data_IF_376251564451
#
_entry.id   IF_376251564451
#
_cell.length_a   1.000
_cell.length_b   1.000
_cell.length_c   1.000
_cell.angle_alpha   90.00
_cell.angle_beta   90.00
_cell.angle_gamma   90.00
#
_symmetry.space_group_name_H-M   'P 1'
#
loop_
_entity.id
_entity.type
_entity.pdbx_description
1 polymer ?
#
# COMPACT_ATOMS: atom_id res chain seq x y z
N UNK A 1 3.37 25.40 -44.64
CA UNK A 1 3.72 26.23 -43.05
C UNK A 1 3.97 26.38 -41.84
N UNK A 2 5.15 26.09 -41.90
CA UNK A 2 6.37 25.58 -40.71
C UNK A 2 6.16 27.05 -39.52
N UNK A 3 5.54 26.34 -38.33
CA UNK A 3 5.50 27.10 -36.99
C UNK A 3 6.67 26.87 -36.29
N UNK A 4 7.53 27.83 -36.32
CA UNK A 4 8.36 27.66 -35.47
C UNK A 4 8.22 28.28 -34.22
N UNK A 5 8.28 26.96 -33.28
CA UNK A 5 7.72 27.68 -31.60
C UNK A 5 9.68 27.91 -31.30
N UNK A 6 10.08 29.32 -30.50
CA UNK A 6 11.36 30.14 -30.30
C UNK A 6 10.64 29.55 -28.60
N UNK A 7 11.76 29.01 -27.79
CA UNK A 7 11.60 28.94 -26.55
C UNK A 7 12.60 29.65 -25.85
N UNK A 8 11.92 30.79 -24.97
CA UNK A 8 12.83 31.69 -24.44
C UNK A 8 14.43 31.23 -23.27
N UNK A 9 15.15 31.71 -23.43
CA UNK A 9 16.35 31.28 -22.68
C UNK A 9 16.27 32.26 -21.35
N UNK A 10 15.97 31.66 -20.35
CA UNK A 10 16.38 32.17 -19.13
C UNK A 10 17.37 32.42 -18.75
N UNK A 11 18.17 33.84 -18.69
CA UNK A 11 19.06 34.23 -18.07
C UNK A 11 19.45 33.97 -16.50
N UNK A 12 20.49 33.50 -16.45
CA UNK A 12 20.69 33.51 -14.75
C UNK A 12 21.47 35.00 -14.38
N UNK A 13 20.85 35.43 -13.53
CA UNK A 13 21.67 36.54 -12.91
C UNK A 13 22.27 35.70 -11.75
N UNK A 14 24.09 35.91 -11.91
CA UNK A 14 25.02 35.82 -11.06
C UNK A 14 25.04 37.08 -10.01
N UNK A 15 24.38 37.35 -8.99
CA UNK A 15 24.81 38.17 -7.78
C UNK A 15 25.86 38.00 -6.85
N UNK A 16 26.63 39.04 -7.65
CA UNK A 16 28.00 39.11 -6.92
C UNK A 16 28.18 40.13 -5.56
N UNK A 17 28.17 39.57 -4.15
CA UNK A 17 28.89 39.87 -3.64
C UNK A 17 29.87 40.20 -2.90
N UNK A 18 29.81 41.68 -2.70
CA UNK A 18 31.18 42.13 -2.63
C UNK A 18 31.74 42.33 -0.80
N UNK A 19 32.61 41.76 -0.47
CA UNK A 19 33.11 41.40 0.67
C UNK A 19 33.86 43.05 1.35
N UNK A 20 33.43 43.85 1.79
CA UNK A 20 34.62 45.07 2.65
C UNK A 20 35.02 44.29 3.34
N UNK A 21 36.14 44.31 3.89
CA UNK A 21 36.90 44.09 4.80
C UNK A 21 36.59 44.82 6.00
N UNK A 22 36.82 43.56 7.67
CA UNK A 22 36.51 44.46 8.35
C UNK A 22 37.76 43.26 9.45
N UNK A 23 39.06 44.04 9.87
CA UNK A 23 40.15 43.67 10.05
C UNK A 23 40.06 43.45 11.54
N UNK A 24 39.33 42.08 12.53
CA UNK A 24 39.66 42.28 14.04
C UNK A 24 40.93 41.40 13.94
N UNK A 25 41.47 41.80 15.35
CA UNK A 25 42.63 41.59 15.85
C UNK A 25 42.53 39.92 16.00
N UNK A 26 43.44 39.44 16.23
CA UNK A 26 43.73 37.50 16.75
C UNK A 26 44.40 37.65 17.68
N UNK A 27 43.30 36.95 18.86
CA UNK A 27 43.48 36.64 19.80
C UNK A 27 43.79 35.06 19.48
N UNK A 28 45.06 34.07 20.03
CA UNK A 28 45.36 32.78 19.80
C UNK A 28 44.29 31.80 20.60
N UNK A 29 43.04 31.86 20.75
CA UNK A 29 42.40 30.77 21.34
C UNK A 29 42.83 29.38 20.74
N UNK A 30 43.89 28.80 21.16
CA UNK A 30 44.07 27.13 20.73
C UNK A 30 43.18 26.62 20.92
N UNK A 31 42.12 27.02 20.50
CA UNK A 31 40.85 26.02 19.86
C UNK A 31 40.67 24.58 19.48
N UNK A 32 40.68 23.73 20.37
CA UNK A 32 40.83 22.06 20.19
C UNK A 32 39.89 22.36 18.50
N UNK A 33 40.09 22.38 17.68
CA UNK A 33 39.60 21.90 16.08
C UNK A 33 38.69 20.68 16.70
N UNK A 34 37.73 20.74 16.90
CA UNK A 34 36.47 19.71 16.84
C UNK A 34 36.82 19.17 15.59
N UNK A 35 37.23 17.90 15.21
CA UNK A 35 36.58 16.97 14.46
C UNK A 35 35.59 17.25 14.04
N UNK A 36 34.96 17.65 12.87
CA UNK A 36 33.80 17.31 12.72
C UNK A 36 34.10 16.11 11.45
N UNK A 37 33.94 15.65 12.37
CA UNK A 37 33.30 13.90 12.14
C UNK A 37 31.89 13.96 11.06
N UNK A 38 32.76 14.16 9.26
CA UNK A 38 31.72 13.74 8.35
C UNK A 38 30.87 12.98 8.58
N UNK A 39 29.73 13.24 8.92
CA UNK A 39 28.37 12.34 9.42
C UNK A 39 28.58 11.28 8.21
N UNK A 40 27.80 10.31 8.43
CA UNK A 40 28.24 9.33 7.41
C UNK A 40 26.94 9.20 6.93
N UNK A 41 27.26 8.95 5.45
CA UNK A 41 26.20 8.96 4.04
C UNK A 41 24.97 8.12 4.95
N UNK A 42 23.93 9.14 3.82
CA UNK A 42 22.63 8.96 3.67
C UNK A 42 21.85 7.18 4.42
N UNK A 43 20.68 7.78 4.90
CA UNK A 43 20.73 6.79 5.86
C UNK A 43 19.24 6.28 4.70
N UNK A 44 18.74 4.84 4.83
CA UNK A 44 18.09 4.05 3.44
C UNK A 44 16.69 3.65 4.28
N UNK A 45 15.91 4.38 3.70
CA UNK A 45 14.20 3.95 3.57
C UNK A 45 13.80 3.07 2.57
N UNK A 46 13.27 2.29 2.75
CA UNK A 46 13.29 1.30 2.05
C UNK A 46 11.33 1.12 1.89
N UNK A 47 10.84 1.48 1.35
CA UNK A 47 8.81 1.52 1.12
C UNK A 47 8.24 1.72 0.18
N UNK A 48 7.26 1.32 0.21
CA UNK A 48 5.95 1.46 -1.12
C UNK A 48 5.72 2.75 -0.96
N UNK A 49 5.86 3.03 -2.44
CA UNK A 49 5.12 4.42 -2.91
C UNK A 49 3.83 5.09 -2.88
N UNK A 50 2.85 3.91 -2.40
CA UNK A 50 1.66 4.29 -1.96
C UNK A 50 0.63 3.41 -1.03
N UNK A 51 0.08 3.62 -0.44
CA UNK A 51 -0.99 2.72 0.49
C UNK A 51 -2.42 3.36 0.17
N UNK A 52 -3.14 3.00 1.20
CA UNK A 52 -4.63 3.32 0.98
C UNK A 52 -4.82 3.46 2.37
N UNK A 53 -5.54 5.02 2.72
CA UNK A 53 -6.00 5.97 3.90
C UNK A 53 -6.46 4.48 4.86
N UNK A 54 -5.97 4.75 5.90
CA UNK A 54 -6.49 3.87 7.50
C UNK A 54 -6.11 2.38 7.16
N UNK A 55 -5.09 1.96 5.85
CA UNK A 55 -4.31 0.81 5.79
C UNK A 55 -2.86 1.10 6.45
N UNK A 56 -1.91 0.16 6.74
CA UNK A 56 -1.19 -0.01 7.63
C UNK A 56 0.14 0.18 5.87
N UNK A 57 0.71 1.06 5.88
CA UNK A 57 2.40 0.98 4.96
C UNK A 57 3.30 -0.04 6.00
N UNK A 58 3.76 -0.80 5.70
CA UNK A 58 4.69 -1.43 6.45
C UNK A 58 6.38 -1.14 5.37
N UNK A 59 7.12 -0.93 6.08
CA UNK A 59 8.46 -0.35 5.36
C UNK A 59 9.83 -0.70 6.32
N UNK A 60 10.87 -0.67 5.69
CA UNK A 60 12.00 -0.75 6.14
C UNK A 60 12.83 -0.06 6.39
N UNK A 61 13.62 -0.01 7.53
CA UNK A 61 14.93 1.52 8.13
C UNK A 61 15.99 0.67 7.83
N UNK A 62 17.05 1.10 6.86
CA UNK A 62 18.75 0.41 7.60
C UNK A 62 19.13 0.30 8.35
N UNK A 63 20.27 -0.60 8.93
CA UNK A 63 20.59 -0.68 9.86
C UNK A 63 21.98 0.41 10.08
N UNK A 64 22.00 0.67 11.46
CA UNK A 64 22.73 1.17 11.75
C UNK A 64 24.46 1.37 11.67
N UNK A 65 24.99 0.99 10.84
CA UNK A 65 26.43 0.34 10.88
C UNK A 65 27.51 1.83 10.81
N UNK A 66 26.84 2.53 12.24
CA UNK A 66 28.45 3.23 12.61
C UNK A 66 28.62 3.52 14.19
N UNK A 67 30.04 4.08 14.47
CA UNK A 67 30.39 3.61 15.50
C UNK A 67 29.13 5.17 17.00
N UNK A 68 28.81 4.54 17.67
CA UNK A 68 28.05 5.34 18.70
C UNK A 68 26.82 5.06 18.36
N UNK A 69 26.27 4.32 16.93
CA UNK A 69 24.57 4.36 17.11
C UNK A 69 24.14 3.23 18.06
N UNK A 70 22.96 3.19 18.63
CA UNK A 70 22.43 2.27 19.05
C UNK A 70 20.80 1.90 18.83
N UNK A 71 20.27 2.80 18.13
CA UNK A 71 18.79 3.42 17.93
C UNK A 71 19.00 4.22 16.69
N UNK A 72 17.43 3.80 15.94
CA UNK A 72 17.13 4.45 15.05
C UNK A 72 15.89 5.28 15.48
N UNK A 73 15.47 6.55 15.12
CA UNK A 73 14.90 7.76 15.32
C UNK A 73 14.23 7.67 13.98
N UNK A 74 12.74 8.03 14.16
CA UNK A 74 12.04 7.91 12.69
C UNK A 74 10.41 8.48 12.96
N UNK A 75 10.35 9.23 12.01
CA UNK A 75 9.08 9.30 12.24
C UNK A 75 7.86 10.12 10.59
N UNK A 76 6.86 10.20 10.58
CA UNK A 76 6.27 10.57 9.35
C UNK A 76 5.69 11.53 9.75
N UNK A 77 5.90 12.86 8.78
CA UNK A 77 5.15 14.17 8.38
C UNK A 77 4.63 14.37 7.17
N UNK A 78 3.06 15.10 7.02
CA UNK A 78 2.33 15.50 6.00
C UNK A 78 3.18 16.38 5.13
N UNK A 79 3.44 16.11 3.86
CA UNK A 79 3.35 16.73 3.02
C UNK A 79 5.37 16.53 2.64
N UNK A 80 6.08 17.15 1.82
CA UNK A 80 7.82 17.03 1.47
C UNK A 80 8.93 17.70 2.09
N UNK A 81 8.38 18.52 2.63
CA UNK A 81 9.40 19.76 2.98
C UNK A 81 9.98 19.47 4.23
N UNK A 82 9.08 18.93 5.37
CA UNK A 82 9.75 19.56 7.14
C UNK A 82 9.74 18.24 7.82
N UNK A 83 10.43 17.49 7.91
CA UNK A 83 10.71 16.93 8.82
C UNK A 83 9.64 16.71 10.00
N UNK A 84 9.10 15.54 10.58
CA UNK A 84 8.05 15.78 11.77
C UNK A 84 8.62 15.92 13.06
N UNK A 85 7.15 16.28 13.68
CA UNK A 85 7.09 17.22 14.92
C UNK A 85 7.60 16.21 16.15
N UNK A 86 7.13 14.30 15.41
CA UNK A 86 7.58 13.45 16.80
C UNK A 86 8.53 12.33 16.05
N UNK A 87 8.81 12.24 17.18
CA UNK A 87 9.91 10.55 16.32
C UNK A 87 9.91 9.50 17.34
N UNK A 88 10.11 8.61 16.70
CA UNK A 88 9.56 7.35 17.44
C UNK A 88 10.90 6.79 17.26
N UNK A 89 11.54 5.67 18.57
CA UNK A 89 12.53 5.41 18.87
C UNK A 89 12.12 4.08 18.32
N UNK A 90 13.15 3.28 17.75
CA UNK A 90 13.08 1.76 17.83
C UNK A 90 14.84 1.61 17.63
N UNK A 91 14.81 0.23 18.49
CA UNK A 91 16.33 -0.14 18.19
C UNK A 91 16.93 -0.63 17.01
N UNK A 92 17.78 -0.50 16.81
CA UNK A 92 18.93 -0.64 15.83
C UNK A 92 18.21 -2.04 15.14
N UNK A 93 18.61 -2.99 15.50
CA UNK A 93 18.29 -4.38 15.32
C UNK A 93 16.65 -4.76 14.80
N UNK A 94 15.68 -3.85 14.84
CA UNK A 94 13.93 -3.36 14.76
C UNK A 94 13.79 -2.35 13.41
N UNK A 95 14.74 -3.35 12.46
CA UNK A 95 14.30 -2.52 10.93
C UNK A 95 12.77 -2.15 10.42
N UNK A 96 11.99 -3.62 10.72
CA UNK A 96 10.68 -3.54 10.50
C UNK A 96 9.55 -2.03 11.36
N UNK A 97 9.02 -1.31 10.73
CA UNK A 97 8.34 -0.63 11.51
C UNK A 97 6.80 0.02 10.23
N UNK A 98 5.39 0.27 10.73
CA UNK A 98 4.14 0.73 10.31
C UNK A 98 4.22 1.71 10.27
N UNK A 99 3.44 2.49 9.50
CA UNK A 99 2.55 3.61 9.50
C UNK A 99 1.28 3.85 9.51
N UNK A 100 0.11 4.10 9.66
CA UNK A 100 -1.05 4.02 8.87
C UNK A 100 -1.59 5.46 8.82
N UNK A 101 -1.09 6.06 7.68
CA UNK A 101 -2.06 7.23 7.20
C UNK A 101 -3.76 7.38 7.23
N UNK A 102 -3.81 8.40 7.93
CA UNK A 102 -5.38 8.82 8.31
C UNK A 102 -6.37 9.42 7.49
N UNK A 103 -5.60 10.18 6.50
CA UNK A 103 -5.70 10.95 5.61
C UNK A 103 -5.53 10.79 4.59
N UNK A 104 -5.73 11.10 3.08
CA UNK A 104 -5.22 11.25 1.48
C UNK A 104 -4.27 12.23 1.55
N UNK A 105 -3.39 12.02 0.64
CA UNK A 105 -1.98 12.99 0.36
C UNK A 105 -0.60 12.04 0.38
N UNK A 106 0.19 13.61 -0.08
CA UNK A 106 1.37 12.86 0.27
C UNK A 106 2.17 13.00 1.76
N UNK A 107 3.19 12.30 1.98
CA UNK A 107 3.67 11.73 3.44
C UNK A 107 4.97 11.71 2.92
N UNK A 108 5.88 12.23 3.57
CA UNK A 108 7.42 11.91 4.04
C UNK A 108 8.08 11.12 5.45
N UNK A 109 8.09 10.55 5.16
CA UNK A 109 9.05 9.16 6.29
C UNK A 109 10.45 9.87 6.53
N UNK A 110 10.53 9.85 7.82
CA UNK A 110 12.46 10.18 7.87
C UNK A 110 12.56 9.63 8.61
N UNK A 111 14.24 8.70 8.54
CA UNK A 111 14.95 8.66 10.19
C UNK A 111 16.59 8.78 9.69
N UNK A 112 16.54 8.45 11.23
CA UNK A 112 18.47 8.53 11.21
C UNK A 112 18.73 7.83 12.33
N UNK A 113 20.05 7.45 12.39
CA UNK A 113 21.11 7.02 13.41
C UNK A 113 21.02 7.66 15.08
N UNK A 114 20.89 7.44 15.64
CA UNK A 114 21.17 8.05 17.29
C UNK A 114 21.86 7.45 17.85
N UNK A 115 22.75 7.72 18.83
CA UNK A 115 23.26 7.14 20.21
C UNK A 115 22.20 6.84 21.19
N UNK A 116 23.01 5.88 22.31
CA UNK A 116 22.08 5.59 23.59
C UNK A 116 21.44 7.30 24.26
N UNK A 117 21.86 8.12 24.28
CA UNK A 117 21.16 9.58 24.30
C UNK A 117 20.38 10.22 23.75
N UNK A 118 20.29 9.27 22.71
CA UNK A 118 19.33 9.79 21.40
C UNK A 118 19.82 11.31 20.32
N UNK A 119 21.10 11.52 21.01
CA UNK A 119 21.67 12.48 20.19
C UNK A 119 22.01 12.09 18.55
N UNK A 120 21.77 12.40 17.26
CA UNK A 120 22.11 12.24 16.51
C UNK A 120 23.40 11.90 15.66
N UNK A 121 23.64 10.96 15.41
CA UNK A 121 24.85 10.54 14.57
C UNK A 121 25.03 10.10 13.26
N UNK A 122 24.14 10.36 12.24
CA UNK A 122 23.83 9.98 10.98
C UNK A 122 23.60 11.59 10.39
N UNK A 123 23.22 11.44 9.26
CA UNK A 123 22.41 12.47 8.09
C UNK A 123 21.00 11.68 8.07
N UNK A 124 20.00 12.49 7.95
CA UNK A 124 18.75 11.65 7.72
C UNK A 124 18.41 11.55 6.28
N UNK A 125 17.59 10.18 6.39
CA UNK A 125 17.34 9.95 4.70
C UNK A 125 15.78 10.30 5.39
N UNK A 126 14.68 10.24 3.61
CA UNK A 126 13.81 10.50 3.86
C UNK A 126 13.63 9.34 2.40
N UNK A 127 11.73 9.53 2.25
CA UNK A 127 11.32 8.59 1.52
C UNK A 127 9.96 8.96 1.53
N UNK A 128 9.14 9.62 0.22
CA UNK A 128 7.84 10.13 0.33
C UNK A 128 6.94 8.66 -0.33
N UNK A 129 5.97 8.57 0.46
CA UNK A 129 4.78 7.93 0.06
C UNK A 129 3.14 9.02 -0.11
N UNK A 130 2.28 8.54 -1.35
CA UNK A 130 1.27 8.80 -1.52
C UNK A 130 0.24 7.90 -0.62
N UNK A 131 -0.75 8.57 0.10
CA UNK A 131 -2.08 7.49 0.85
C UNK A 131 -3.13 8.12 -0.10
N UNK A 132 -3.91 7.31 -0.33
CA UNK A 132 -4.89 7.15 -1.57
C UNK A 132 -6.51 6.87 -1.03
N UNK A 133 -7.12 7.39 -1.14
CA UNK A 133 -8.80 7.33 -0.87
C UNK A 133 -9.14 6.03 -1.45
N UNK A 134 -9.70 5.13 -1.27
CA UNK A 134 -10.72 3.26 -1.80
C UNK A 134 -11.41 3.86 -2.49
N UNK A 135 -12.22 5.02 -2.72
CA UNK A 135 -13.63 5.44 -3.20
C UNK A 135 -13.08 4.93 -4.53
N UNK A 136 -14.62 4.70 -5.41
CA UNK A 136 -14.24 4.71 -6.90
C UNK A 136 -15.22 5.13 -7.40
N UNK A 137 -15.29 5.30 -8.65
CA UNK A 137 -16.98 5.49 -9.42
C UNK A 137 -16.86 5.20 -10.74
N UNK A 138 -18.23 4.96 -11.46
CA UNK A 138 -18.39 5.03 -12.97
C UNK A 138 -17.96 6.38 -14.03
N UNK A 139 -17.72 5.95 -15.19
CA UNK A 139 -17.97 6.82 -15.97
C UNK A 139 -17.87 6.78 -17.24
N UNK A 140 -19.24 6.74 -18.16
CA UNK A 140 -20.36 7.29 -17.38
C UNK A 140 -21.06 6.80 -15.75
N UNK A 141 -22.05 7.63 -15.13
CA UNK A 141 -22.87 7.00 -14.04
C UNK A 141 -24.33 6.28 -14.64
N UNK A 142 -24.18 6.40 -15.41
CA UNK A 142 -25.47 5.63 -15.95
C UNK A 142 -25.04 4.97 -17.51
N UNK A 143 -25.28 4.02 -18.14
CA UNK A 143 -24.77 3.52 -19.26
C UNK A 143 -26.01 2.63 -20.18
N UNK A 144 -25.73 2.93 -21.43
CA UNK A 144 -27.10 1.73 -22.21
C UNK A 144 -25.98 0.37 -22.72
N UNK A 145 -26.82 -0.63 -22.90
CA UNK A 145 -26.09 -1.52 -23.28
C UNK A 145 -25.18 -1.56 -24.33
N UNK A 146 -24.19 -2.11 -24.37
CA UNK A 146 -22.33 -2.29 -25.25
C UNK A 146 -22.28 -0.63 -25.31
N UNK A 147 -22.37 0.35 -24.48
CA UNK A 147 -22.19 1.41 -23.92
C UNK A 147 -20.36 1.16 -22.91
N UNK A 148 -19.25 1.96 -23.41
CA UNK A 148 -18.06 1.87 -22.75
C UNK A 148 -18.28 2.60 -21.27
N UNK A 149 -17.54 1.90 -20.44
CA UNK A 149 -17.49 2.54 -19.10
C UNK A 149 -16.17 2.56 -18.45
N UNK A 150 -16.16 3.16 -17.58
CA UNK A 150 -14.63 3.25 -17.05
C UNK A 150 -14.74 3.16 -15.50
N UNK A 151 -13.86 2.64 -14.43
CA UNK A 151 -13.81 2.71 -13.44
C UNK A 151 -12.86 4.50 -13.18
N UNK A 152 -13.35 5.19 -12.77
CA UNK A 152 -12.57 5.96 -12.06
C UNK A 152 -12.27 6.22 -10.30
N UNK A 153 -11.31 6.30 -10.22
CA UNK A 153 -10.41 5.91 -8.94
C UNK A 153 -9.00 6.21 -8.75
N UNK A 154 -8.24 6.00 -7.82
CA UNK A 154 -6.74 5.98 -7.29
C UNK A 154 -5.92 5.16 -6.58
N UNK A 155 -5.00 4.68 -6.95
CA UNK A 155 -3.76 3.99 -6.07
C UNK A 155 -3.86 2.72 -6.57
N UNK A 156 -3.87 2.14 -7.65
CA UNK A 156 -3.63 1.03 -8.92
C UNK A 156 -2.23 1.08 -9.17
N UNK A 157 -1.06 0.15 -9.44
CA UNK A 157 -0.20 0.42 -10.30
C UNK A 157 -0.49 0.58 -11.90
N UNK A 158 0.43 1.67 -11.73
CA UNK A 158 0.30 1.92 -13.52
C UNK A 158 0.39 0.80 -14.51
N UNK A 159 -0.36 0.88 -15.36
CA UNK A 159 -0.53 -0.32 -16.85
C UNK A 159 -0.07 -1.10 -16.57
N UNK A 160 -0.44 -1.61 -15.17
CA UNK A 160 -0.99 -3.46 -15.00
C UNK A 160 -2.58 -3.57 -15.51
N UNK A 161 -2.52 -5.01 -15.88
CA UNK A 161 -3.42 -5.38 -16.18
C UNK A 161 -4.67 -5.72 -15.13
N UNK A 162 -5.94 -5.36 -14.68
CA UNK A 162 -6.57 -5.72 -13.67
C UNK A 162 -7.82 -6.94 -13.63
N UNK A 163 -7.63 -7.58 -12.96
CA UNK A 163 -8.31 -8.63 -12.28
C UNK A 163 -9.59 -7.84 -12.03
N UNK A 164 -10.93 -8.65 -12.47
CA UNK A 164 -11.94 -8.37 -12.19
C UNK A 164 -12.97 -9.59 -11.56
N UNK A 165 -13.90 -8.93 -10.35
CA UNK A 165 -14.73 -9.81 -9.82
C UNK A 165 -16.23 -9.51 -10.01
N UNK A 166 -16.73 -9.89 -10.48
CA UNK A 166 -18.39 -9.19 -10.56
C UNK A 166 -19.21 -9.93 -9.93
N UNK A 167 -19.77 -9.82 -8.44
CA UNK A 167 -20.43 -10.55 -7.93
C UNK A 167 -21.97 -10.07 -7.60
N UNK A 168 -23.03 -10.66 -7.40
CA UNK A 168 -24.45 -10.12 -7.60
C UNK A 168 -24.90 -10.12 -6.13
N UNK A 169 -25.39 -9.47 -5.65
CA UNK A 169 -25.83 -8.95 -4.30
C UNK A 169 -26.56 -10.54 -3.85
N UNK A 170 -26.53 -11.23 -2.75
CA UNK A 170 -26.88 -12.25 -2.61
C UNK A 170 -26.39 -13.65 -3.03
N UNK A 171 -25.75 -13.60 -3.83
CA UNK A 171 -25.00 -14.98 -4.82
C UNK A 171 -24.06 -15.05 -4.41
N UNK A 172 -23.17 -15.67 -5.00
CA UNK A 172 -21.88 -17.04 -4.95
C UNK A 172 -21.25 -16.49 -5.87
N UNK A 173 -21.68 -16.55 -7.19
CA UNK A 173 -21.71 -16.63 -8.77
C UNK A 173 -20.14 -15.38 -8.81
N UNK A 174 -19.37 -15.86 -9.03
CA UNK A 174 -18.75 -14.23 -9.97
C UNK A 174 -18.54 -14.30 -11.34
N UNK A 175 -19.13 -13.62 -11.82
CA UNK A 175 -19.00 -13.04 -13.40
C UNK A 175 -17.57 -12.46 -13.78
N UNK A 176 -16.82 -12.26 -13.19
CA UNK A 176 -15.02 -11.38 -13.34
C UNK A 176 -14.62 -11.91 -14.77
N UNK A 177 -15.05 -13.50 -15.12
CA UNK A 177 -13.89 -13.62 -15.95
C UNK A 177 -14.90 -13.12 -17.29
N UNK A 178 -15.71 -12.57 -17.33
CA UNK A 178 -16.82 -12.34 -18.77
C UNK A 178 -16.28 -10.99 -18.87
N UNK A 179 -15.14 -10.00 -17.53
CA UNK A 179 -14.89 -8.77 -17.97
C UNK A 179 -13.40 -9.35 -17.67
N UNK A 180 -12.12 -9.91 -17.57
CA UNK A 180 -11.13 -10.31 -17.87
C UNK A 180 -10.88 -10.30 -19.31
N UNK A 181 -11.78 -11.02 -19.96
CA UNK A 181 -11.21 -11.42 -21.35
C UNK A 181 -11.74 -10.00 -22.33
N UNK A 182 -11.45 -8.93 -21.83
CA UNK A 182 -12.06 -7.54 -22.35
C UNK A 182 -9.75 -6.46 -22.00
N UNK A 183 -9.78 -7.47 -20.87
CA UNK A 183 -7.71 -7.27 -20.56
C UNK A 183 -8.14 -5.76 -20.52
N UNK A 184 -8.36 -5.49 -19.05
CA UNK A 184 -9.34 -3.82 -18.56
C UNK A 184 -7.59 -3.62 -17.74
N UNK A 185 -7.15 -2.83 -17.48
CA UNK A 185 -5.88 -1.92 -17.04
C UNK A 185 -6.22 -0.64 -16.53
N UNK A 186 -5.50 -0.29 -15.25
CA UNK A 186 -5.27 0.67 -15.24
C UNK A 186 -4.55 2.02 -16.14
N UNK A 187 -5.15 3.24 -16.45
CA UNK A 187 -4.81 3.84 -17.19
C UNK A 187 -4.14 5.23 -16.29
N UNK A 188 -3.19 5.98 -16.81
CA UNK A 188 -2.12 7.02 -16.10
C UNK A 188 -3.72 8.04 -14.91
N UNK A 189 -3.05 8.10 -14.28
CA UNK A 189 -3.56 9.03 -13.25
C UNK A 189 -4.68 8.97 -12.52
N UNK A 190 -6.08 8.22 -13.08
CA UNK A 190 -7.27 8.11 -12.12
C UNK A 190 -8.29 7.23 -12.50
N UNK A 191 -7.60 6.44 -13.43
CA UNK A 191 -9.01 5.16 -14.30
C UNK A 191 -8.97 4.27 -15.30
N UNK A 192 -9.44 3.73 -15.22
CA UNK A 192 -9.60 1.96 -16.16
C UNK A 192 -9.35 2.61 -17.83
N UNK A 193 -9.16 1.59 -18.79
CA UNK A 193 -9.35 1.33 -19.53
C UNK A 193 -11.03 1.31 -19.93
N UNK A 194 -11.12 1.49 -21.14
CA UNK A 194 -12.81 1.20 -21.31
C UNK A 194 -13.25 -0.35 -21.32
N UNK A 195 -13.96 -0.36 -20.85
CA UNK A 195 -14.87 -1.68 -20.81
C UNK A 195 -16.03 -1.75 -21.17
N UNK A 196 -16.91 -3.06 -21.41
CA UNK A 196 -18.86 -2.71 -21.57
C UNK A 196 -18.87 -3.80 -20.77
N UNK A 197 -19.97 -3.81 -19.76
CA UNK A 197 -20.61 -4.81 -19.28
C UNK A 197 -21.55 -5.92 -20.04
N UNK A 198 -21.35 -7.56 -19.48
CA UNK A 198 -21.38 -8.16 -20.56
C UNK A 198 -23.32 -8.14 -20.19
N UNK A 199 -23.89 -8.59 -21.39
CA UNK A 199 -25.41 -8.77 -21.30
C UNK A 199 -25.79 -9.72 -20.84
N UNK A 200 -25.38 -10.60 -20.85
CA UNK A 200 -25.39 -12.61 -20.33
C UNK A 200 -25.79 -12.80 -19.01
N UNK A 201 -25.85 -11.66 -17.85
CA UNK A 201 -25.31 -11.61 -16.67
C UNK A 201 -26.98 -11.45 -16.28
N UNK A 202 -27.49 -11.77 -14.95
CA UNK A 202 -28.65 -12.02 -14.29
C UNK A 202 -29.13 -10.20 -14.05
N UNK A 203 -30.31 -9.83 -14.30
CA UNK A 203 -30.64 -8.81 -13.56
C UNK A 203 -30.69 -8.63 -12.38
N UNK A 204 -30.17 -7.04 -11.60
CA UNK A 204 -29.60 -6.82 -10.34
C UNK A 204 -28.68 -5.83 -9.72
N UNK A 205 -28.35 -6.02 -8.91
CA UNK A 205 -27.73 -5.08 -8.20
C UNK A 205 -26.02 -6.46 -7.96
N UNK A 206 -24.79 -5.71 -8.06
CA UNK A 206 -23.96 -6.21 -8.35
C UNK A 206 -22.72 -5.18 -7.47
N UNK A 207 -22.07 -5.98 -6.75
CA UNK A 207 -20.53 -5.41 -6.79
C UNK A 207 -19.46 -5.69 -7.59
N UNK A 208 -18.77 -5.13 -8.65
CA UNK A 208 -17.65 -4.40 -9.06
C UNK A 208 -16.35 -4.34 -8.49
N UNK A 209 -15.92 -5.76 -8.31
CA UNK A 209 -14.04 -4.99 -7.76
C UNK A 209 -12.98 -5.75 -9.17
N UNK A 210 -12.03 -4.44 -9.01
CA UNK A 210 -10.92 -4.69 -9.85
C UNK A 210 -9.84 -4.74 -9.04
N UNK A 211 -9.22 -5.62 -9.00
CA UNK A 211 -7.68 -5.91 -8.54
C UNK A 211 -6.62 -5.74 -9.07
N UNK A 212 -5.32 -5.08 -8.39
CA UNK A 212 -4.17 -5.12 -9.26
C UNK A 212 -3.22 -6.28 -9.04
N UNK A 213 -2.38 -6.61 -9.60
CA UNK A 213 -1.31 -7.56 -9.12
C UNK A 213 -0.28 -6.99 -7.66
N UNK A 214 -0.30 -5.96 -7.54
CA UNK A 214 -0.16 -5.84 -5.96
C UNK A 214 -1.46 -5.47 -4.76
N UNK A 215 -2.15 -6.67 -5.49
CA UNK A 215 -3.51 -6.82 -4.48
C UNK A 215 -3.92 -5.27 -4.02
N UNK A 216 -4.27 -4.31 -4.48
CA UNK A 216 -4.89 -3.14 -4.61
C UNK A 216 -6.08 -3.41 -4.82
N UNK A 217 -7.80 -3.25 -4.07
CA UNK A 217 -8.55 -3.31 -4.76
C UNK A 217 -9.18 -2.32 -4.78
N UNK A 218 -10.20 -1.78 -6.02
CA UNK A 218 -11.32 -0.77 -5.60
C UNK A 218 -12.43 -1.13 -6.14
N UNK A 219 -13.85 -1.01 -5.17
CA UNK A 219 -14.87 -1.58 -5.52
C UNK A 219 -16.33 -0.39 -5.53
N UNK A 220 -16.97 -0.82 -6.49
CA UNK A 220 -18.45 -0.29 -6.88
C UNK A 220 -19.30 -1.00 -7.06
N UNK A 221 -21.07 -0.05 -6.64
CA UNK A 221 -21.74 -1.09 -6.42
C UNK A 221 -22.49 -0.41 -8.03
N UNK A 222 -23.38 -1.26 -8.91
CA UNK A 222 -23.52 -1.35 -10.12
C UNK A 222 -25.06 -1.79 -10.26
N UNK A 223 -25.97 -1.27 -10.41
CA UNK A 223 -26.78 -1.89 -11.00
C UNK A 223 -27.29 -2.63 -12.35
N UNK A 224 -27.18 -3.43 -12.76
CA UNK A 224 -26.80 -4.32 -14.08
C UNK A 224 -28.56 -4.94 -15.06
N UNK A 225 -28.89 -4.38 -15.97
CA UNK A 225 -29.79 -5.00 -17.17
C UNK A 225 -29.45 -5.84 -18.21
N UNK A 226 -29.10 -6.51 -18.88
CA UNK A 226 -28.88 -6.62 -20.02
C UNK A 226 -27.44 -6.16 -20.57
N UNK A 227 -26.77 -5.92 -19.97
CA UNK A 227 -25.39 -4.97 -19.89
C UNK A 227 -25.50 -3.22 -20.09
N UNK A 228 -26.64 -2.92 -20.12
CA UNK A 228 -27.25 -1.38 -19.64
C UNK A 228 -26.97 -1.42 -17.83
N UNK A 229 -26.78 -0.39 -17.52
CA UNK A 229 -27.24 -0.23 -16.20
C UNK A 229 -26.82 1.20 -15.54
N UNK A 230 -26.41 1.54 -13.90
CA UNK A 230 -25.99 2.90 -13.54
C UNK A 230 -25.45 2.27 -12.18
N UNK A 231 -24.51 3.53 -11.86
CA UNK A 231 -24.47 3.12 -10.69
C UNK A 231 -24.92 3.56 -9.55
N UNK A 232 -24.89 2.66 -8.46
CA UNK A 232 -25.17 2.51 -7.11
C UNK A 232 -24.94 3.69 -6.31
N UNK A 233 -25.67 4.80 -5.75
CA UNK A 233 -25.03 5.38 -4.62
C UNK A 233 -25.71 4.45 -3.44
N UNK A 234 -24.19 4.47 -2.72
CA UNK A 234 -24.05 4.07 -1.36
C UNK A 234 -22.02 3.17 -0.99
N UNK A 235 -22.11 3.86 -0.56
CA UNK A 235 -20.78 3.34 0.22
C UNK A 235 -19.83 2.03 0.10
N UNK A 236 -20.52 1.09 0.49
CA UNK A 236 -19.93 0.30 1.81
C UNK A 236 -21.33 -1.39 0.91
N UNK A 237 -20.18 -1.94 0.51
CA UNK A 237 -20.55 -3.49 -0.01
C UNK A 237 -21.46 -3.95 1.66
N UNK A 238 -22.69 -4.54 1.09
CA UNK A 238 -23.43 -4.70 2.09
C UNK A 238 -22.65 -6.66 2.69
N UNK A 239 -22.64 -6.31 3.77
CA UNK A 239 -21.35 -7.43 4.33
C UNK A 239 -21.73 -8.74 3.94
N UNK A 240 -20.87 -9.44 2.82
CA UNK A 240 -21.74 -10.69 2.56
C UNK A 240 -21.94 -11.59 3.96
N UNK A 241 -23.45 -11.98 4.45
CA UNK A 241 -23.68 -13.06 5.58
C UNK A 241 -22.30 -13.95 5.93
N UNK A 242 -22.01 -13.71 7.11
CA UNK A 242 -20.76 -14.68 7.18
C UNK A 242 -21.42 -16.23 7.17
N UNK A 243 -21.40 -17.44 6.43
CA UNK A 243 -21.77 -18.27 6.71
C UNK A 243 -22.08 -19.06 7.78
N UNK A 244 -23.58 -18.98 8.25
CA UNK A 244 -23.64 -19.82 9.59
C UNK A 244 -23.25 -21.12 9.79
N UNK A 245 -22.44 -21.09 10.67
CA UNK A 245 -22.15 -22.61 10.93
C UNK A 245 -22.69 -23.54 10.60
N UNK A 246 -22.89 -24.52 10.01
CA UNK A 246 -23.74 -25.69 9.97
C UNK A 246 -23.78 -26.49 10.96
N UNK A 247 -24.91 -26.44 11.98
CA UNK A 247 -24.99 -27.14 13.40
C UNK A 247 -24.05 -28.57 13.38
N UNK A 248 -23.30 -28.99 13.53
CA UNK A 248 -23.22 -30.33 13.39
C UNK A 248 -23.81 -31.30 13.84
N UNK A 249 -24.18 -31.73 13.19
CA UNK A 249 -25.19 -32.41 13.76
C UNK A 249 -24.27 -33.74 14.40
N UNK A 250 -24.24 -33.35 15.37
CA UNK A 250 -24.15 -34.40 16.08
C UNK A 250 -24.33 -35.11 16.01
N UNK A 251 -24.06 -35.81 15.58
CA UNK A 251 -23.89 -37.04 15.84
C UNK A 251 -24.09 -37.46 16.84
N UNK A 252 -23.97 -38.14 17.10
CA UNK A 252 -24.54 -38.74 17.93
C UNK A 252 -23.91 -39.76 17.86
N UNK A 253 -22.71 -40.14 18.15
CA UNK A 253 -22.08 -41.10 18.38
C UNK A 253 -22.51 -42.03 19.41
N UNK A 254 -22.86 -42.48 19.07
CA UNK A 254 -23.44 -43.54 19.42
C UNK A 254 -22.05 -44.21 19.96
N UNK A 255 -21.96 -43.78 20.39
CA UNK A 255 -21.01 -44.34 21.21
C UNK A 255 -21.19 -45.74 21.38
N UNK A 256 -20.36 -46.16 20.43
CA UNK A 256 -20.33 -47.44 21.08
C UNK A 256 -19.20 -47.71 21.48
N UNK A 257 -19.08 -47.75 22.15
CA UNK A 257 -17.78 -47.70 23.14
C UNK A 257 -17.41 -48.77 22.59
N UNK A 258 -16.85 -49.34 21.94
CA UNK A 258 -15.89 -50.14 22.10
C UNK A 258 -14.52 -49.89 23.05
N UNK A 259 -14.65 -50.22 23.32
CA UNK A 259 -14.08 -50.52 24.43
C UNK A 259 -12.67 -50.61 23.74
N UNK A 260 -11.52 -49.98 23.37
CA UNK A 260 -10.08 -50.53 23.24
C UNK A 260 -9.07 -50.88 24.35
N UNK A 261 -9.09 -52.02 24.89
CA UNK A 261 -8.07 -51.76 26.03
C UNK A 261 -6.52 -51.85 25.15
N UNK A 262 -5.97 -51.09 25.29
CA UNK A 262 -4.48 -50.37 24.66
C UNK A 262 -3.56 -50.73 26.23
N UNK A 263 -3.52 -52.48 26.00
CA UNK A 263 -1.93 -53.02 26.71
C UNK A 263 -0.76 -52.19 25.83
N UNK A 264 -0.10 -51.54 26.90
CA UNK A 264 1.19 -51.07 26.73
C UNK A 264 2.08 -52.45 26.48
N UNK A 265 2.62 -52.64 25.36
CA UNK A 265 4.33 -52.75 25.18
C UNK A 265 5.34 -52.10 24.28
N UNK A 266 6.30 -51.89 25.52
CA UNK A 266 7.47 -51.28 25.07
C UNK A 266 8.24 -51.76 23.59
N UNK A 267 8.74 -51.27 22.38
CA UNK A 267 9.85 -51.13 21.67
C UNK A 267 9.29 -51.49 20.42
N UNK A 268 10.34 -50.72 19.54
CA UNK A 268 11.42 -50.91 18.23
C UNK A 268 10.05 -50.84 16.82
N UNK A 269 11.05 -50.06 16.35
CA UNK A 269 10.73 -49.50 14.67
C UNK A 269 9.86 -50.39 13.96
N UNK A 270 8.85 -50.18 12.94
CA UNK A 270 8.63 -50.11 11.85
C UNK A 270 7.42 -49.33 11.31
N UNK A 271 7.60 -48.66 9.82
CA UNK A 271 6.56 -47.93 9.32
C UNK A 271 5.31 -48.59 8.94
N UNK A 272 4.20 -48.75 9.28
CA UNK A 272 2.84 -49.29 8.83
C UNK A 272 2.15 -48.43 7.77
N UNK A 273 1.74 -48.83 6.44
CA UNK A 273 0.57 -48.40 5.95
C UNK A 273 0.01 -48.43 6.52
N UNK A 274 -1.07 -48.17 6.13
CA UNK A 274 -2.64 -48.91 6.65
C UNK A 274 -3.74 -48.81 5.21
N UNK A 275 -3.52 -50.01 4.72
CA UNK A 275 -4.95 -50.19 3.68
C UNK A 275 -6.50 -50.46 3.94
N UNK A 276 -7.08 -49.24 3.44
CA UNK A 276 -8.67 -49.27 3.72
C UNK A 276 -8.84 -50.48 2.72
N UNK A 277 -10.04 -50.97 3.18
CA UNK A 277 -10.66 -51.82 2.24
C UNK A 277 -12.21 -51.48 2.62
#
# INVERSE_FOLDING_TARGET
MALTERFPIVKKHVIGASLTGLALALTPFAGAASAHATLPDYFGIDAPDHVDVNKPLNFRLDKCDMDGASQIKWGVAKGESAPPETWTTVKDEQQRVSYTPTSTGTYTIWAYCANVSGERVSDSGSSSFTSYSTKATMNPTKWAADEYVRMVTKGFNSSDTLSASLVRDGDTKDYGDLLDSQRIWYQWASETSDFTFPGNVPVGDYTLTFTDHGNTARTVRVHLDHGAGYLLSGDTPKPTPTPTPTPXXXXXXXXXXXXCACRWWVRYSASYWCLTV
#
